data_IF_456182685685
#
_entry.id   IF_456182685685
#
_cell.length_a   1.000
_cell.length_b   1.000
_cell.length_c   1.000
_cell.angle_alpha   90.00
_cell.angle_beta   90.00
_cell.angle_gamma   90.00
#
_symmetry.space_group_name_H-M   'P 1'
#
loop_
_entity.id
_entity.type
_entity.pdbx_description
1 polymer ?
#
# COMPACT_ATOMS: atom_id res chain seq x y z
N UNK A 1 23.64 -12.23 -10.95
CA UNK A 1 22.46 -11.53 -11.34
C UNK A 1 22.27 -11.91 -9.74
N UNK A 2 21.82 -10.43 -8.84
CA UNK A 2 20.68 -10.51 -8.34
C UNK A 2 19.19 -10.56 -8.97
N UNK A 3 18.35 -10.96 -7.37
CA UNK A 3 16.35 -11.42 -8.31
C UNK A 3 16.11 -10.17 -8.40
N UNK A 4 15.99 -9.28 -8.63
CA UNK A 4 15.65 -8.35 -9.53
C UNK A 4 16.15 -8.00 -10.84
N UNK A 5 17.88 -8.41 -11.23
CA UNK A 5 18.05 -8.59 -12.46
C UNK A 5 17.06 -9.21 -12.87
N UNK A 6 17.01 -10.61 -12.46
CA UNK A 6 16.64 -11.81 -13.43
C UNK A 6 15.35 -11.64 -13.77
N UNK A 7 14.60 -10.59 -12.84
CA UNK A 7 13.16 -10.39 -13.03
C UNK A 7 12.87 -9.06 -14.17
N UNK A 8 14.15 -8.21 -14.19
CA UNK A 8 13.94 -7.30 -15.40
C UNK A 8 14.21 -7.63 -16.75
N UNK A 9 15.48 -8.77 -16.62
CA UNK A 9 15.49 -9.63 -17.77
C UNK A 9 14.46 -10.32 -18.73
N UNK A 10 13.39 -10.54 -17.55
CA UNK A 10 12.21 -11.37 -18.27
C UNK A 10 11.20 -10.20 -18.21
N UNK A 11 11.23 -8.94 -17.76
CA UNK A 11 10.23 -7.92 -18.35
C UNK A 11 10.65 -7.35 -19.52
N UNK A 12 11.95 -7.26 -19.98
CA UNK A 12 12.71 -6.74 -21.13
C UNK A 12 12.42 -7.60 -22.08
N UNK A 13 12.61 -9.09 -22.00
CA UNK A 13 12.09 -10.00 -23.03
C UNK A 13 10.65 -9.89 -23.18
N UNK A 14 9.93 -9.92 -22.66
CA UNK A 14 8.53 -10.05 -22.53
C UNK A 14 7.96 -8.77 -23.18
N UNK A 15 7.98 -7.48 -22.97
CA UNK A 15 8.46 -5.99 -23.37
C UNK A 15 8.78 -6.25 -25.21
N UNK A 16 9.75 -7.10 -25.29
CA UNK A 16 10.65 -6.87 -26.72
C UNK A 16 9.38 -7.95 -27.23
N UNK A 17 8.91 -9.10 -27.18
CA UNK A 17 7.91 -9.91 -27.55
C UNK A 17 6.47 -9.07 -27.79
N UNK A 18 6.14 -8.62 -27.19
CA UNK A 18 5.20 -7.58 -27.09
C UNK A 18 4.86 -6.41 -28.51
N UNK A 19 6.54 -5.83 -28.76
CA UNK A 19 6.50 -4.86 -29.58
C UNK A 19 6.68 -5.70 -30.95
N UNK A 20 7.44 -6.97 -30.84
CA UNK A 20 7.41 -7.62 -32.03
C UNK A 20 6.06 -8.57 -32.47
N UNK A 21 5.03 -8.71 -31.64
CA UNK A 21 4.12 -9.04 -31.79
C UNK A 21 3.14 -7.77 -32.45
N UNK A 22 3.19 -6.63 -32.30
CA UNK A 22 2.70 -5.20 -32.88
C UNK A 22 2.11 -4.78 -31.88
N UNK A 23 2.69 -4.42 -30.68
CA UNK A 23 2.13 -3.37 -29.78
C UNK A 23 3.50 -1.91 -30.12
N UNK A 24 3.02 -0.99 -30.03
CA UNK A 24 3.57 0.22 -30.38
C UNK A 24 4.42 0.78 -28.90
N UNK A 25 3.74 0.28 -28.19
CA UNK A 25 4.61 0.37 -27.09
C UNK A 25 4.16 -0.32 -25.40
N UNK A 26 4.93 -0.56 -24.56
CA UNK A 26 4.43 -1.74 -23.37
C UNK A 26 5.29 -1.60 -22.03
N UNK A 27 4.64 -1.52 -21.06
CA UNK A 27 5.00 -2.08 -19.58
C UNK A 27 5.14 -3.01 -19.03
N UNK A 28 5.43 -3.65 -18.40
CA UNK A 28 5.24 -4.67 -17.72
C UNK A 28 5.71 -4.49 -16.02
N UNK A 29 5.30 -5.52 -15.20
CA UNK A 29 5.75 -5.58 -13.62
C UNK A 29 6.08 -7.04 -12.94
N UNK A 30 6.68 -7.25 -12.40
CA UNK A 30 6.57 -8.60 -11.81
C UNK A 30 6.22 -8.16 -10.51
N UNK A 31 5.64 -8.55 -9.59
CA UNK A 31 5.61 -8.51 -8.14
C UNK A 31 6.32 -10.14 -7.25
N UNK A 32 6.87 -10.14 -6.28
CA UNK A 32 6.51 -11.28 -5.75
C UNK A 32 6.48 -11.01 -4.38
N UNK A 33 6.26 -11.71 -3.67
CA UNK A 33 5.94 -11.70 -2.24
C UNK A 33 6.07 -13.03 -1.19
N UNK A 34 6.96 -13.15 -0.46
CA UNK A 34 6.49 -14.08 0.50
C UNK A 34 6.15 -13.51 1.97
N UNK A 35 5.61 -14.46 2.83
CA UNK A 35 5.35 -14.14 3.88
C UNK A 35 5.18 -14.78 5.11
N UNK A 36 5.05 -14.83 6.17
CA UNK A 36 5.34 -16.06 7.44
C UNK A 36 4.77 -15.31 8.85
N UNK A 37 3.42 -16.02 9.23
CA UNK A 37 2.54 -15.48 9.75
C UNK A 37 2.41 -16.49 11.15
N UNK A 38 2.21 -16.23 12.25
CA UNK A 38 1.68 -16.57 13.47
C UNK A 38 0.65 -16.01 14.00
N UNK A 39 -0.38 -17.02 14.21
CA UNK A 39 -1.59 -16.66 15.07
C UNK A 39 -1.75 -17.65 15.99
N UNK A 40 -2.15 -17.22 17.23
CA UNK A 40 -2.73 -17.87 18.50
C UNK A 40 -3.84 -17.43 19.42
N UNK A 41 -4.38 -18.24 19.95
CA UNK A 41 -5.72 -17.85 20.54
C UNK A 41 -5.61 -18.68 22.04
N UNK A 42 -5.81 -17.66 23.04
CA UNK A 42 -5.18 -17.87 24.44
C UNK A 42 -4.73 -19.28 24.75
N UNK A 43 -3.00 -18.67 24.17
CA UNK A 43 -1.79 -19.46 24.28
C UNK A 43 -2.16 -21.00 23.48
N UNK A 44 -3.13 -21.15 22.45
CA UNK A 44 -3.18 -22.25 21.78
C UNK A 44 -3.02 -21.84 20.20
N UNK A 45 -1.80 -22.28 19.61
CA UNK A 45 -1.66 -22.48 18.07
C UNK A 45 -3.16 -22.57 17.22
N UNK A 46 -3.37 -21.59 16.75
CA UNK A 46 -4.35 -20.94 15.44
C UNK A 46 -3.98 -21.30 13.96
N UNK A 47 -2.71 -20.93 13.85
CA UNK A 47 -2.16 -20.45 12.21
C UNK A 47 -0.97 -20.35 12.38
N UNK A 48 0.03 -21.41 11.67
CA UNK A 48 1.50 -21.17 11.01
C UNK A 48 1.51 -21.51 9.62
N UNK A 49 1.42 -20.08 8.57
CA UNK A 49 1.53 -20.12 7.56
C UNK A 49 2.60 -19.33 6.88
N UNK A 50 3.17 -19.69 5.78
CA UNK A 50 4.08 -18.94 5.25
C UNK A 50 3.73 -18.96 3.34
N UNK A 51 3.16 -18.17 3.04
CA UNK A 51 2.66 -17.92 1.55
C UNK A 51 3.80 -17.43 0.88
N UNK A 52 3.71 -17.61 -0.78
CA UNK A 52 4.39 -17.26 -1.59
C UNK A 52 3.77 -17.06 -3.11
N UNK A 53 3.46 -15.94 -3.29
CA UNK A 53 3.13 -15.28 -4.14
C UNK A 53 4.10 -14.79 -5.53
N UNK A 54 3.23 -14.50 -6.69
CA UNK A 54 4.31 -14.05 -7.82
C UNK A 54 3.07 -13.52 -9.02
N UNK A 55 3.16 -12.15 -9.20
CA UNK A 55 2.11 -11.48 -10.18
C UNK A 55 2.80 -10.98 -11.09
N UNK A 56 2.82 -11.17 -12.49
CA UNK A 56 2.98 -10.77 -13.60
C UNK A 56 2.45 -9.82 -14.70
N UNK A 57 2.21 -8.77 -14.55
CA UNK A 57 1.72 -7.45 -15.56
C UNK A 57 2.03 -7.33 -16.69
N UNK A 58 1.03 -7.45 -17.76
CA UNK A 58 1.79 -6.87 -19.17
C UNK A 58 0.55 -5.48 -19.71
N UNK A 59 0.48 -4.31 -19.46
CA UNK A 59 0.16 -3.64 -20.34
C UNK A 59 0.96 -3.15 -21.82
N UNK A 60 0.18 -3.37 -22.69
CA UNK A 60 0.05 -3.05 -24.12
C UNK A 60 -0.44 -2.19 -25.12
N UNK A 61 0.23 -1.01 -26.07
CA UNK A 61 -0.55 0.09 -26.16
C UNK A 61 -0.79 -0.20 -28.09
N UNK A 62 -1.95 -0.12 -28.54
CA UNK A 62 -1.85 -0.17 -29.80
C UNK A 62 -2.56 1.26 -30.13
N UNK A 63 -2.35 2.29 -30.98
CA UNK A 63 -2.31 3.65 -31.42
C UNK A 63 -2.48 4.31 -29.97
N UNK A 64 -3.66 4.50 -29.89
CA UNK A 64 -4.50 5.26 -28.65
C UNK A 64 -5.24 4.36 -27.92
N UNK A 65 -5.47 2.76 -28.10
CA UNK A 65 -5.85 1.80 -27.40
C UNK A 65 -5.09 1.02 -26.13
N UNK A 66 -5.44 0.83 -25.09
CA UNK A 66 -4.64 0.01 -24.38
C UNK A 66 -5.64 -0.96 -23.46
N UNK A 67 -4.49 -1.89 -23.31
CA UNK A 67 -4.51 -3.59 -22.79
C UNK A 67 -3.88 -3.65 -21.36
N UNK A 68 -4.18 -4.16 -19.95
CA UNK A 68 -3.65 -4.97 -18.98
C UNK A 68 -4.01 -6.19 -19.18
N UNK A 69 -3.27 -7.08 -19.45
CA UNK A 69 -3.48 -8.76 -18.72
C UNK A 69 -2.39 -9.06 -17.66
N UNK A 70 -2.79 -10.29 -16.88
CA UNK A 70 -1.99 -10.63 -15.24
C UNK A 70 -2.06 -12.06 -15.70
N UNK A 71 -0.84 -12.61 -15.35
CA UNK A 71 -0.47 -13.55 -14.97
C UNK A 71 0.38 -14.31 -13.37
N UNK A 72 -0.02 -15.67 -12.95
CA UNK A 72 1.24 -16.12 -12.38
C UNK A 72 2.39 -16.60 -12.34
N UNK A 73 1.86 -17.79 -14.35
CA UNK A 73 2.46 -18.52 -14.99
C UNK A 73 3.93 -17.69 -15.53
N UNK A 74 5.06 -17.41 -15.50
CA UNK A 74 5.99 -17.45 -16.48
C UNK A 74 7.04 -18.43 -17.26
N UNK A 75 5.95 -19.22 -17.62
CA UNK A 75 6.54 -20.11 -18.60
C UNK A 75 6.64 -19.62 -20.06
N UNK A 76 7.19 -20.13 -20.96
CA UNK A 76 7.61 -19.12 -22.69
C UNK A 76 6.32 -19.23 -23.27
N UNK A 77 5.44 -20.23 -22.79
CA UNK A 77 4.20 -20.47 -23.70
C UNK A 77 3.13 -20.05 -23.24
N UNK A 78 3.06 -19.72 -21.60
CA UNK A 78 1.93 -18.73 -21.06
C UNK A 78 2.62 -17.41 -21.35
N UNK A 79 3.75 -16.98 -21.20
CA UNK A 79 4.23 -15.43 -21.96
C UNK A 79 3.87 -14.71 -23.03
N UNK A 80 4.04 -16.46 -23.99
CA UNK A 80 2.98 -15.92 -25.35
C UNK A 80 2.02 -15.86 -25.55
N UNK A 81 0.95 -16.50 -24.70
CA UNK A 81 -0.53 -16.52 -24.53
C UNK A 81 -0.90 -15.24 -23.96
N UNK A 82 -0.10 -14.51 -23.08
CA UNK A 82 -0.46 -13.38 -22.45
C UNK A 82 0.04 -12.14 -23.25
N UNK A 83 1.16 -12.34 -24.47
CA UNK A 83 0.80 -10.81 -25.18
C UNK A 83 -0.22 -11.20 -26.16
N UNK A 84 -0.31 -12.56 -26.65
CA UNK A 84 -1.68 -12.37 -27.95
C UNK A 84 -2.69 -12.09 -27.14
N UNK A 85 -3.00 -12.68 -25.88
CA UNK A 85 -4.21 -11.97 -25.19
C UNK A 85 -4.65 -10.45 -25.01
N UNK A 86 -3.44 -9.56 -24.62
CA UNK A 86 -2.75 -8.37 -24.47
C UNK A 86 -3.44 -7.49 -25.73
N UNK A 87 -2.96 -7.68 -26.98
CA UNK A 87 -3.19 -7.54 -28.02
C UNK A 87 -4.31 -7.49 -28.92
N UNK A 88 -5.05 -8.71 -28.40
CA UNK A 88 -6.51 -9.10 -29.07
C UNK A 88 -7.48 -7.99 -28.31
N UNK A 89 -7.19 -7.91 -27.09
CA UNK A 89 -7.49 -6.96 -26.16
C UNK A 89 -8.00 -5.25 -26.79
N UNK A 90 -6.57 -4.90 -26.82
CA UNK A 90 -6.05 -3.49 -26.92
C UNK A 90 -6.54 -3.27 -28.40
N UNK A 91 -6.38 -4.35 -29.30
CA UNK A 91 -7.56 -4.19 -30.29
C UNK A 91 -8.83 -3.47 -30.46
N UNK A 92 -9.47 -4.26 -29.55
CA UNK A 92 -11.58 -4.40 -29.23
C UNK A 92 -12.18 -3.09 -28.46
N UNK A 93 -10.66 -2.66 -27.79
CA UNK A 93 -11.21 -1.49 -26.98
C UNK A 93 -11.82 0.02 -27.44
N UNK A 94 -12.36 0.55 -27.59
CA UNK A 94 -11.92 2.02 -27.94
C UNK A 94 -11.00 2.65 -27.70
N UNK A 95 -10.26 3.85 -28.57
CA UNK A 95 -8.97 4.58 -28.16
C UNK A 95 -9.72 5.23 -27.31
N UNK A 96 -8.59 5.68 -26.62
CA UNK A 96 -8.24 6.79 -24.96
C UNK A 96 -7.48 7.41 -25.54
N UNK A 97 -7.92 8.81 -25.38
CA UNK A 97 -6.58 9.80 -25.90
C UNK A 97 -5.56 10.29 -25.09
N UNK A 98 -5.89 9.64 -23.62
CA UNK A 98 -4.84 10.19 -22.51
C UNK A 98 -4.09 8.87 -22.32
N UNK A 99 -4.46 8.17 -23.08
CA UNK A 99 -3.45 6.66 -22.54
C UNK A 99 -1.86 6.73 -23.18
N UNK A 100 -0.81 6.47 -22.54
CA UNK A 100 0.45 6.22 -22.68
C UNK A 100 1.74 6.39 -21.91
N UNK A 101 3.08 5.78 -21.79
CA UNK A 101 3.64 6.07 -21.23
C UNK A 101 4.20 7.05 -20.85
N UNK A 102 5.10 7.14 -19.37
CA UNK A 102 5.76 8.26 -19.19
C UNK A 102 6.93 8.97 -20.24
N UNK A 103 6.81 10.57 -20.51
CA UNK A 103 8.00 10.69 -21.64
C UNK A 103 9.19 10.69 -20.70
N UNK A 104 10.43 10.47 -21.28
CA UNK A 104 11.89 9.79 -20.93
C UNK A 104 11.99 10.76 -19.94
N UNK A 105 11.58 12.27 -19.86
CA UNK A 105 12.59 13.51 -18.93
C UNK A 105 11.73 12.96 -17.76
N UNK A 106 9.85 12.86 -17.31
CA UNK A 106 9.64 12.07 -16.45
C UNK A 106 9.96 10.99 -15.49
N UNK A 107 11.17 10.04 -15.98
CA UNK A 107 11.24 8.80 -15.42
C UNK A 107 12.38 9.48 -14.32
N UNK A 108 12.17 8.26 -13.84
CA UNK A 108 12.75 8.62 -13.01
C UNK A 108 14.31 7.78 -13.04
N UNK A 109 15.35 8.54 -12.40
CA UNK A 109 16.97 8.15 -12.91
C UNK A 109 18.14 7.68 -11.84
N UNK A 110 17.31 8.08 -11.00
CA UNK A 110 18.93 7.78 -9.51
C UNK A 110 17.44 7.94 -8.11
N UNK A 111 17.11 6.68 -8.09
CA UNK A 111 15.69 6.52 -7.21
C UNK A 111 16.81 6.57 -5.71
N UNK A 112 16.08 7.73 -4.78
CA UNK A 112 16.56 7.73 -3.37
C UNK A 112 16.78 5.95 -2.41
N UNK A 113 18.06 6.46 -1.78
CA UNK A 113 18.05 5.12 -0.95
C UNK A 113 16.96 5.19 0.57
N UNK A 114 16.30 4.41 0.89
CA UNK A 114 15.11 4.46 1.25
C UNK A 114 14.82 3.73 2.98
N UNK A 115 15.70 3.07 2.99
CA UNK A 115 15.79 1.51 4.17
C UNK A 115 14.50 1.39 4.57
N UNK A 116 14.46 0.75 3.10
CA UNK A 116 12.59 -0.13 3.00
C UNK A 116 12.73 -1.59 3.45
N UNK A 117 13.70 -2.38 3.34
CA UNK A 117 13.79 -3.46 3.64
C UNK A 117 14.65 -4.08 4.60
N UNK A 118 14.07 -4.86 5.59
CA UNK A 118 14.37 -6.06 6.57
C UNK A 118 15.20 -7.19 5.19
N UNK A 119 16.23 -7.20 5.32
CA UNK A 119 16.64 -8.64 3.98
C UNK A 119 16.57 -9.87 4.82
N UNK A 120 16.04 -9.94 6.28
CA UNK A 120 16.36 -11.38 7.08
C UNK A 120 15.18 -11.53 6.97
N UNK A 121 14.37 -12.85 6.65
CA UNK A 121 13.23 -13.50 7.31
C UNK A 121 13.41 -14.06 8.75
N UNK A 122 12.88 -13.66 9.71
CA UNK A 122 13.03 -14.09 10.45
C UNK A 122 12.33 -15.48 10.51
N UNK A 123 13.06 -15.92 12.46
CA UNK A 123 12.40 -17.50 12.37
C UNK A 123 10.89 -17.66 13.03
N UNK A 124 10.19 -18.97 12.59
CA UNK A 124 8.59 -18.62 13.27
C UNK A 124 8.88 -18.30 14.64
N UNK A 125 10.22 -19.28 15.31
CA UNK A 125 10.04 -19.15 16.80
C UNK A 125 10.17 -17.82 17.14
N UNK A 126 10.54 -16.68 16.50
CA UNK A 126 10.57 -15.45 16.82
C UNK A 126 9.21 -14.77 16.72
N UNK A 127 8.23 -15.05 15.69
CA UNK A 127 7.16 -14.77 15.51
C UNK A 127 6.25 -15.31 16.90
N UNK A 128 6.36 -16.76 17.03
CA UNK A 128 5.60 -17.26 18.25
C UNK A 128 5.88 -16.63 19.68
N UNK A 129 7.10 -16.40 19.64
CA UNK A 129 7.64 -15.59 20.84
C UNK A 129 7.22 -14.26 21.34
N UNK A 130 6.81 -13.59 19.83
CA UNK A 130 6.41 -12.18 20.03
C UNK A 130 4.98 -12.30 20.18
N UNK A 131 4.18 -12.83 19.54
CA UNK A 131 2.51 -13.18 19.57
C UNK A 131 2.37 -14.02 21.12
N UNK A 132 3.42 -14.75 21.37
CA UNK A 132 2.78 -14.82 22.95
C UNK A 132 2.80 -14.06 24.07
N UNK A 133 4.60 -13.25 24.22
CA UNK A 133 4.34 -12.11 25.12
C UNK A 133 3.34 -11.28 24.83
N UNK A 134 2.77 -10.72 23.36
CA UNK A 134 1.87 -10.12 23.60
C UNK A 134 0.47 -10.12 24.42
N UNK A 135 0.44 -11.26 23.58
CA UNK A 135 -1.13 -11.97 24.37
C UNK A 135 -1.27 -12.18 25.71
N UNK A 136 -0.28 -13.09 26.11
CA UNK A 136 0.02 -13.47 28.00
C UNK A 136 -0.18 -11.77 28.51
N UNK A 137 0.60 -10.61 27.97
CA UNK A 137 0.78 -9.65 29.05
C UNK A 137 -0.75 -8.77 28.95
N UNK A 138 -1.85 -9.21 27.60
CA UNK A 138 -2.72 -8.29 27.70
C UNK A 138 -3.77 -9.10 29.11
N UNK A 139 -3.39 -10.61 28.68
CA UNK A 139 -4.44 -11.42 29.33
C UNK A 139 -4.39 -10.82 31.12
N UNK A 140 -2.73 -10.60 31.30
CA UNK A 140 -2.35 -10.90 32.66
C UNK A 140 -2.89 -9.73 32.83
N UNK A 141 -3.64 -8.04 32.43
CA UNK A 141 -3.77 -7.26 32.89
C UNK A 141 -5.44 -7.52 33.54
N UNK A 142 -5.77 -6.98 34.87
CA UNK A 142 -7.17 -7.46 35.50
C UNK A 142 -8.42 -6.89 34.64
N UNK A 143 -9.09 -7.66 34.85
CA UNK A 143 -10.85 -7.06 34.13
C UNK A 143 -10.67 -8.02 32.56
N UNK A 144 -9.53 -8.39 32.29
CA UNK A 144 -9.65 -8.60 30.88
C UNK A 144 -10.47 -10.17 31.01
N UNK A 145 -10.78 -10.57 30.73
CA UNK A 145 -11.84 -11.75 31.12
C UNK A 145 -11.46 -12.88 29.57
N UNK A 146 -11.25 -12.44 28.53
CA UNK A 146 -10.94 -12.91 27.08
C UNK A 146 -10.03 -12.67 26.58
N UNK A 147 -9.56 -13.43 25.30
CA UNK A 147 -8.91 -12.98 24.18
C UNK A 147 -9.50 -13.33 22.77
N UNK A 148 -9.41 -13.06 21.59
CA UNK A 148 -9.60 -13.24 20.23
C UNK A 148 -8.52 -13.80 19.47
N UNK A 149 -7.00 -13.80 20.44
CA UNK A 149 -5.86 -13.89 19.68
C UNK A 149 -5.12 -12.62 19.13
N UNK A 150 -4.01 -13.54 20.03
CA UNK A 150 -2.30 -12.49 18.74
C UNK A 150 -1.91 -13.06 17.54
N UNK A 151 -1.76 -12.39 16.70
CA UNK A 151 -0.94 -12.42 15.40
C UNK A 151 0.63 -11.69 15.38
N UNK A 152 1.60 -12.25 14.75
CA UNK A 152 2.74 -11.71 14.45
C UNK A 152 3.05 -12.21 13.00
N UNK A 153 3.56 -11.42 12.29
CA UNK A 153 3.69 -11.25 10.48
C UNK A 153 4.99 -11.06 10.58
N UNK A 154 5.60 -11.61 9.29
CA UNK A 154 6.42 -10.74 8.54
C UNK A 154 6.43 -11.22 7.37
N UNK A 155 6.46 -10.30 6.08
CA UNK A 155 6.43 -10.20 4.64
C UNK A 155 7.88 -9.16 3.95
N UNK A 156 8.15 -10.35 2.57
CA UNK A 156 9.00 -9.15 1.83
C UNK A 156 8.72 -9.20 0.47
N UNK A 157 8.64 -8.03 0.16
CA UNK A 157 7.35 -8.06 -1.39
C UNK A 157 8.92 -7.30 -2.44
N UNK A 158 9.03 -7.73 -3.36
CA UNK A 158 10.22 -7.38 -4.40
C UNK A 158 9.24 -7.24 -5.76
N UNK A 159 8.95 -5.96 -6.21
CA UNK A 159 9.09 -5.46 -7.20
C UNK A 159 9.86 -4.42 -8.23
N UNK A 160 9.70 -5.35 -9.45
CA UNK A 160 10.29 -4.71 -10.55
C UNK A 160 9.32 -4.44 -11.63
N UNK A 161 10.11 -3.16 -12.70
CA UNK A 161 9.25 -2.16 -13.25
C UNK A 161 9.80 -2.29 -14.36
N UNK A 162 9.54 -2.39 -15.95
CA UNK A 162 10.03 -1.65 -16.74
C UNK A 162 9.03 -1.66 -17.71
N UNK A 163 9.56 -0.76 -18.79
CA UNK A 163 8.82 -0.47 -20.34
C UNK A 163 9.68 0.43 -21.08
N UNK A 164 9.02 -0.12 -22.32
CA UNK A 164 9.64 0.19 -23.46
C UNK A 164 10.05 1.67 -24.07
N UNK A 165 9.57 2.69 -23.00
CA UNK A 165 10.15 4.15 -23.05
C UNK A 165 11.55 4.07 -22.37
N UNK A 166 12.32 2.82 -22.28
CA UNK A 166 13.78 2.87 -21.76
C UNK A 166 13.97 3.06 -20.01
N UNK A 167 12.66 2.93 -19.07
CA UNK A 167 12.65 2.80 -18.12
C UNK A 167 13.03 0.83 -16.97
N UNK A 168 13.42 1.06 -16.66
CA UNK A 168 13.84 -0.31 -15.68
C UNK A 168 14.41 -0.15 -14.20
N UNK A 169 13.64 -0.58 -13.44
CA UNK A 169 13.92 -0.55 -11.96
C UNK A 169 13.30 -1.58 -11.11
N UNK A 170 13.74 -1.38 -10.05
CA UNK A 170 13.35 -2.37 -8.66
C UNK A 170 13.41 -2.03 -7.85
N UNK A 171 12.91 -2.72 -6.76
CA UNK A 171 13.05 -2.18 -5.31
C UNK A 171 12.48 -3.28 -4.74
N UNK A 172 12.57 -3.63 -2.48
CA UNK A 172 11.87 -4.26 -2.41
C UNK A 172 11.52 -3.67 -1.29
N UNK A 173 10.41 -4.29 -0.17
CA UNK A 173 9.74 -3.91 1.15
C UNK A 173 9.91 -4.57 1.86
N UNK A 174 9.94 -4.99 3.15
CA UNK A 174 9.59 -5.81 4.02
C UNK A 174 8.48 -5.06 5.02
N UNK A 175 7.70 -5.71 5.64
CA UNK A 175 7.23 -5.53 6.75
C UNK A 175 6.82 -6.39 8.20
N UNK A 176 7.13 -6.03 9.09
CA UNK A 176 6.98 -6.65 10.54
C UNK A 176 5.34 -6.17 11.05
N UNK A 177 4.98 -6.87 11.66
CA UNK A 177 3.67 -6.58 11.94
C UNK A 177 3.54 -7.35 13.49
N UNK A 178 2.77 -7.15 14.84
CA UNK A 178 2.04 -7.70 15.63
C UNK A 178 1.31 -7.10 15.98
N UNK A 179 0.18 -7.75 16.45
CA UNK A 179 -0.77 -7.21 17.10
C UNK A 179 -2.16 -8.34 17.97
N UNK A 180 -2.91 -7.61 18.96
CA UNK A 180 -3.64 -8.68 19.73
C UNK A 180 -4.52 -7.83 20.07
N UNK A 181 -6.33 -8.60 20.12
CA UNK A 181 -7.30 -8.39 20.23
C UNK A 181 -7.76 -8.92 21.45
N UNK A 182 -8.24 -8.30 22.48
CA UNK A 182 -9.03 -8.69 23.79
C UNK A 182 -10.24 -8.29 24.18
N UNK A 183 -10.53 -9.33 25.24
CA UNK A 183 -12.35 -8.51 25.52
C UNK A 183 -12.39 -8.15 27.18
N UNK A 184 -13.23 -7.69 28.16
CA UNK A 184 -13.47 -7.46 29.12
C UNK A 184 -15.12 -6.88 29.60
N UNK A 185 -15.56 -7.60 30.68
CA UNK A 185 -16.93 -7.31 30.78
C UNK A 185 -17.45 -8.95 30.67
N UNK A 186 -18.72 -8.68 30.57
CA UNK A 186 -19.52 -10.45 31.04
C UNK A 186 -21.08 -9.87 30.40
N UNK A 187 -21.65 -10.90 29.73
CA UNK A 187 -22.90 -10.81 29.30
C UNK A 187 -23.08 -10.06 28.07
N UNK A 188 -23.71 -8.60 27.92
CA UNK A 188 -24.11 -7.88 27.14
C UNK A 188 -23.10 -6.84 27.31
N UNK A 189 -22.67 -6.89 28.32
CA UNK A 189 -21.47 -5.36 28.73
C UNK A 189 -20.17 -6.01 28.33
N UNK A 190 -20.22 -6.57 27.41
CA UNK A 190 -18.94 -7.29 26.60
C UNK A 190 -18.62 -6.26 25.60
N UNK A 191 -16.86 -5.94 25.46
CA UNK A 191 -16.16 -4.65 25.18
C UNK A 191 -14.79 -4.95 24.99
N UNK A 192 -14.93 -5.17 23.38
CA UNK A 192 -13.85 -5.59 22.88
C UNK A 192 -12.98 -4.69 22.35
N UNK A 193 -11.86 -4.21 22.00
CA UNK A 193 -10.56 -3.52 21.68
C UNK A 193 -9.26 -4.38 21.30
N UNK A 194 -8.50 -3.30 20.16
CA UNK A 194 -7.04 -4.28 19.88
C UNK A 194 -6.04 -3.06 20.04
N UNK A 195 -4.70 -3.47 20.08
CA UNK A 195 -3.54 -2.55 19.63
C UNK A 195 -2.73 -3.51 19.05
N UNK A 196 -1.80 -2.55 17.73
CA UNK A 196 -0.94 -3.64 16.59
C UNK A 196 0.18 -2.41 16.91
N UNK A 197 1.57 -3.27 16.40
CA UNK A 197 2.74 -2.06 16.15
C UNK A 197 2.93 -2.77 14.46
N UNK A 198 3.23 -1.90 13.47
CA UNK A 198 4.06 -2.46 12.35
C UNK A 198 5.12 -1.45 11.74
N UNK A 199 6.15 -2.10 11.40
CA UNK A 199 7.43 -1.48 10.92
C UNK A 199 8.15 -2.38 9.62
N UNK A 200 9.39 -1.77 9.25
CA UNK A 200 10.04 -2.03 8.55
C UNK A 200 10.81 -2.41 9.21
N UNK A 201 11.28 -3.06 9.87
CA UNK A 201 12.39 -3.39 10.40
C UNK A 201 11.81 -4.69 11.60
N UNK A 202 12.24 -5.54 12.00
CA UNK A 202 11.44 -6.37 13.20
C UNK A 202 12.50 -5.99 14.59
N UNK A 203 13.45 -4.90 14.19
CA UNK A 203 13.91 -4.70 15.56
C UNK A 203 12.73 -3.15 16.06
N UNK A 204 12.10 -2.47 15.22
CA UNK A 204 11.35 -1.37 15.09
C UNK A 204 10.40 -1.24 15.80
N UNK A 205 9.89 -2.71 15.95
CA UNK A 205 8.46 -2.96 16.10
C UNK A 205 8.70 -2.58 18.07
N UNK A 206 7.29 -1.99 18.51
CA UNK A 206 7.14 -1.93 19.74
C UNK A 206 7.24 -3.46 20.79
N UNK A 207 7.87 -3.34 22.05
CA UNK A 207 7.55 -4.05 22.81
C UNK A 207 6.30 -4.94 22.61
N UNK A 208 6.38 -6.35 22.14
CA UNK A 208 5.33 -7.23 22.38
C UNK A 208 4.28 -7.21 23.79
N UNK A 209 5.14 -7.07 24.72
CA UNK A 209 4.26 -7.45 26.16
C UNK A 209 3.48 -5.45 26.20
N UNK A 210 4.50 -4.62 26.04
CA UNK A 210 3.46 -2.91 25.71
C UNK A 210 2.69 -3.17 25.05
N UNK A 211 2.57 -3.87 23.69
CA UNK A 211 1.26 -3.64 22.68
C UNK A 211 0.05 -4.45 23.39
N UNK A 212 0.11 -5.80 24.12
CA UNK A 212 -0.89 -6.68 25.03
C UNK A 212 -1.40 -5.67 25.94
N UNK A 213 -0.60 -4.52 26.89
CA UNK A 213 -0.99 -4.06 28.08
C UNK A 213 -1.71 -2.64 27.11
N UNK A 214 -1.34 -2.21 26.62
CA UNK A 214 -2.08 -0.80 25.87
C UNK A 214 -3.44 -1.54 24.84
N UNK A 215 -3.10 -2.74 24.70
CA UNK A 215 -4.90 -3.01 23.76
C UNK A 215 -5.65 -3.48 24.82
N UNK A 216 -5.14 -4.45 26.16
CA UNK A 216 -5.84 -4.39 27.14
C UNK A 216 -6.78 -3.08 27.97
N UNK A 217 -5.65 -2.13 28.33
CA UNK A 217 -6.13 -0.51 28.68
C UNK A 217 -7.28 -0.50 28.21
N UNK A 218 -7.09 -0.58 26.56
CA UNK A 218 -7.84 0.80 25.68
C UNK A 218 -9.42 0.08 26.16
N UNK A 219 -9.15 -1.71 25.96
CA UNK A 219 -10.66 -2.63 26.43
C UNK A 219 -11.23 -2.01 27.09
N UNK A 220 -10.73 -2.01 28.51
CA UNK A 220 -11.52 -1.48 29.45
C UNK A 220 -11.61 -0.41 29.61
N UNK A 221 -10.96 1.19 29.04
CA UNK A 221 -11.87 1.88 28.97
C UNK A 221 -13.35 2.03 28.22
N UNK A 222 -13.11 1.06 27.33
CA UNK A 222 -14.77 0.65 26.53
C UNK A 222 -15.52 0.68 27.59
N UNK A 223 -15.64 0.11 28.50
CA UNK A 223 -16.41 -0.61 30.24
C UNK A 223 -17.22 0.54 29.97
N UNK A 224 -18.85 0.21 30.67
CA UNK A 224 -19.89 1.24 30.54
C UNK A 224 -19.93 2.33 29.90
N UNK A 225 -19.78 2.37 28.63
CA UNK A 225 -20.10 3.10 27.46
C UNK A 225 -21.67 3.51 28.10
N UNK A 226 -22.29 5.06 27.53
CA UNK A 226 -23.43 5.22 27.46
C UNK A 226 -23.56 5.95 26.33
N UNK A 227 -24.51 5.79 25.60
CA UNK A 227 -25.10 6.60 25.00
C UNK A 227 -25.59 8.29 25.27
N UNK A 228 -24.42 9.21 24.48
CA UNK A 228 -24.60 10.58 24.67
C UNK A 228 -25.86 11.45 23.87
N UNK A 229 -26.57 12.05 24.73
CA UNK A 229 -27.45 13.03 24.28
C UNK A 229 -27.48 13.47 22.93
N UNK A 230 -28.49 13.36 21.88
CA UNK A 230 -28.20 14.53 21.15
C UNK A 230 -28.36 15.58 20.94
N UNK A 231 -26.96 16.20 20.16
CA UNK A 231 -27.08 17.63 20.46
C UNK A 231 -25.46 17.92 19.56
N UNK A 232 -25.33 19.17 19.25
CA UNK A 232 -24.26 20.04 18.53
C UNK A 232 -23.24 19.83 19.46
N UNK A 233 -21.99 18.95 19.35
CA UNK A 233 -20.76 19.34 20.61
C UNK A 233 -19.51 19.40 19.82
N UNK A 234 -18.64 19.72 20.14
CA UNK A 234 -16.87 19.51 19.88
C UNK A 234 -16.62 18.02 19.81
N UNK A 235 -15.86 17.68 18.64
CA UNK A 235 -15.79 16.20 18.27
C UNK A 235 -14.46 16.29 18.45
N UNK A 236 -13.78 15.49 19.07
CA UNK A 236 -12.10 15.45 18.74
C UNK A 236 -11.98 14.03 18.48
N UNK A 237 -11.11 13.65 17.17
CA UNK A 237 -10.92 12.54 16.39
C UNK A 237 -9.60 11.90 17.10
N UNK A 238 -9.16 10.54 17.71
CA UNK A 238 -8.14 10.09 18.50
C UNK A 238 -7.53 9.84 16.92
N UNK A 239 -5.73 10.12 17.42
CA UNK A 239 -4.68 10.19 16.01
C UNK A 239 -5.38 8.58 15.15
N UNK A 240 -5.26 7.72 16.09
CA UNK A 240 -5.96 5.94 15.47
C UNK A 240 -6.68 6.33 13.94
N UNK A 241 -8.04 7.30 14.51
CA UNK A 241 -8.90 7.17 13.25
C UNK A 241 -8.62 8.31 12.75
N UNK A 242 -7.87 9.55 13.01
CA UNK A 242 -7.97 10.32 11.98
C UNK A 242 -7.22 11.11 10.79
N UNK A 243 -6.40 9.46 10.41
CA UNK A 243 -5.48 9.00 8.97
C UNK A 243 -7.03 9.05 8.16
N UNK A 244 -8.40 8.83 8.57
CA UNK A 244 -9.18 8.39 7.34
C UNK A 244 -9.48 9.50 6.75
N UNK A 245 -9.77 10.80 7.87
CA UNK A 245 -9.76 12.11 7.34
C UNK A 245 -8.97 12.49 6.21
N UNK A 246 -7.69 12.26 5.95
CA UNK A 246 -6.39 12.59 5.79
C UNK A 246 -7.31 11.72 4.38
N UNK A 247 -6.85 10.34 4.50
CA UNK A 247 -7.91 9.30 3.47
C UNK A 247 -9.13 9.46 2.64
N UNK A 248 -9.95 10.29 3.07
CA UNK A 248 -11.22 10.92 2.59
C UNK A 248 -10.72 12.31 1.24
N UNK A 249 -9.53 13.13 1.98
CA UNK A 249 -9.06 14.37 1.26
C UNK A 249 -8.58 13.46 0.13
N UNK A 250 -7.32 12.31 0.27
CA UNK A 250 -7.08 11.88 -0.73
C UNK A 250 -7.81 11.22 -1.93
N UNK A 251 -8.85 10.68 -1.36
CA UNK A 251 -9.78 9.91 -2.59
C UNK A 251 -10.49 11.25 -3.58
N UNK A 252 -10.60 11.92 -2.71
CA UNK A 252 -11.51 13.60 -3.18
C UNK A 252 -10.73 13.93 -3.84
N UNK A 253 -9.15 14.00 -3.82
CA UNK A 253 -8.37 14.89 -4.84
C UNK A 253 -7.87 14.16 -5.64
N UNK A 254 -7.97 12.84 -6.03
CA UNK A 254 -7.50 11.66 -6.91
C UNK A 254 -7.83 12.21 -8.23
N UNK A 255 -6.82 12.51 -9.04
CA UNK A 255 -7.00 12.50 -10.69
C UNK A 255 -8.33 12.05 -11.01
N UNK A 256 -8.69 10.90 -11.38
CA UNK A 256 -9.39 10.46 -11.94
C UNK A 256 -10.84 10.66 -11.50
N UNK A 257 -11.12 10.74 -10.03
CA UNK A 257 -12.20 11.46 -9.82
C UNK A 257 -12.58 12.70 -9.97
N UNK A 258 -11.09 13.68 -10.09
CA UNK A 258 -11.86 14.91 -10.10
C UNK A 258 -11.66 15.13 -11.73
N UNK A 259 -11.02 14.44 -12.88
CA UNK A 259 -11.57 14.37 -14.23
C UNK A 259 -12.39 14.06 -14.99
N UNK A 260 -13.37 13.20 -13.81
CA UNK A 260 -14.46 12.71 -14.33
C UNK A 260 -15.56 13.37 -13.70
N UNK A 261 -15.14 14.47 -12.87
CA UNK A 261 -16.15 14.94 -12.25
C UNK A 261 -17.53 14.79 -10.95
N UNK A 262 -16.65 13.29 -10.64
CA UNK A 262 -16.96 12.62 -9.21
C UNK A 262 -16.69 13.19 -8.02
N UNK A 263 -15.78 14.22 -8.31
CA UNK A 263 -14.98 14.66 -6.46
C UNK A 263 -16.14 15.70 -6.48
N UNK A 264 -15.87 15.96 -4.88
CA UNK A 264 -17.10 17.12 -4.57
C UNK A 264 -15.81 18.34 -4.40
N UNK A 265 -14.47 17.82 -4.39
CA UNK A 265 -13.39 19.05 -4.61
C UNK A 265 -12.89 19.32 -6.36
N UNK A 266 -13.85 19.15 -6.76
CA UNK A 266 -13.07 19.10 -8.08
C UNK A 266 -12.50 20.33 -8.71
N UNK A 267 -13.64 21.47 -8.04
CA UNK A 267 -13.56 22.63 -8.66
C UNK A 267 -12.86 23.61 -7.34
N UNK A 268 -11.92 22.65 -6.33
CA UNK A 268 -11.39 23.71 -5.17
C UNK A 268 -9.66 23.61 -5.16
N UNK A 269 -9.20 23.76 -6.47
CA UNK A 269 -7.86 23.53 -6.53
C UNK A 269 -7.38 24.91 -6.22
N UNK A 270 -6.72 25.50 -5.49
CA UNK A 270 -6.34 26.43 -5.20
C UNK A 270 -7.16 27.19 -4.06
N UNK A 271 -8.56 26.74 -3.57
CA UNK A 271 -8.79 27.21 -2.35
C UNK A 271 -8.82 26.76 -1.33
N UNK A 272 -9.07 27.78 0.12
CA UNK A 272 -9.34 27.34 1.19
C UNK A 272 -9.72 26.26 1.82
N UNK A 273 -9.63 24.99 1.72
CA UNK A 273 -10.28 24.25 2.27
C UNK A 273 -10.46 23.48 3.63
N UNK A 274 -9.47 23.92 4.54
CA UNK A 274 -9.02 23.97 5.67
C UNK A 274 -8.52 25.06 6.64
N UNK A 275 -8.06 25.26 8.11
CA UNK A 275 -8.08 26.34 8.55
C UNK A 275 -6.45 27.01 8.34
N UNK A 276 -6.40 28.13 8.36
CA UNK A 276 -4.89 28.53 8.06
C UNK A 276 -3.73 27.93 9.73
N UNK A 277 -2.75 27.35 8.85
CA UNK A 277 -1.66 26.53 9.55
C UNK A 277 -1.94 25.19 9.38
N UNK A 278 -3.31 24.97 8.69
CA UNK A 278 -3.15 23.46 8.15
C UNK A 278 -2.26 22.98 6.91
N UNK A 279 -1.10 22.03 7.51
CA UNK A 279 -0.22 21.33 6.08
C UNK A 279 -0.37 20.17 6.28
N UNK A 280 -0.51 19.24 4.90
CA UNK A 280 -0.66 18.21 4.46
C UNK A 280 0.11 18.06 3.31
N UNK A 281 1.37 16.77 3.81
CA UNK A 281 2.46 16.68 2.91
C UNK A 281 2.69 14.96 2.61
N UNK A 282 2.66 15.20 1.48
CA UNK A 282 2.73 13.54 0.61
C UNK A 282 4.42 13.83 0.37
N UNK A 283 5.32 12.83 1.42
CA UNK A 283 6.91 12.74 1.58
C UNK A 283 7.26 11.00 1.00
N UNK A 284 7.16 10.51 -0.57
CA UNK A 284 7.32 9.25 -0.92
C UNK A 284 8.63 8.97 -0.35
N UNK A 285 9.41 9.87 0.31
CA UNK A 285 11.20 9.43 0.77
C UNK A 285 11.79 9.59 1.79
N UNK A 286 10.69 9.20 3.15
CA UNK A 286 10.67 9.00 4.19
C UNK A 286 11.49 7.83 4.37
N UNK A 287 13.12 7.46 5.19
CA UNK A 287 13.62 6.78 5.32
C UNK A 287 12.83 5.76 6.26
N UNK A 288 13.00 4.36 6.09
CA UNK A 288 12.09 3.25 6.83
C UNK A 288 10.23 3.72 6.91
N UNK A 289 10.08 4.63 5.79
CA UNK A 289 8.66 4.75 5.91
C UNK A 289 7.76 3.93 5.27
N UNK A 290 6.57 3.60 5.69
CA UNK A 290 5.81 1.82 5.39
C UNK A 290 5.36 2.12 3.98
N UNK A 291 5.17 3.32 3.69
CA UNK A 291 4.46 3.58 1.78
C UNK A 291 5.68 4.31 1.52
N UNK A 292 6.69 3.97 2.19
CA UNK A 292 7.94 5.01 0.99
C UNK A 292 8.58 4.20 -0.21
N UNK A 293 8.45 4.92 -1.65
CA UNK A 293 9.00 4.09 -2.52
C UNK A 293 9.68 4.99 -3.71
N UNK A 294 10.36 4.37 -4.61
CA UNK A 294 11.60 5.20 -5.26
C UNK A 294 10.80 5.89 -6.00
N UNK A 295 10.21 5.43 -7.06
CA UNK A 295 9.33 6.09 -7.73
C UNK A 295 7.72 5.37 -7.86
N UNK A 296 6.94 5.96 -9.00
CA UNK A 296 5.72 5.84 -8.79
C UNK A 296 5.20 4.27 -9.60
N UNK A 297 3.94 4.52 -9.96
CA UNK A 297 3.44 3.01 -10.67
C UNK A 297 3.92 2.59 -11.97
N UNK A 298 4.14 3.78 -12.49
CA UNK A 298 4.55 4.05 -13.85
C UNK A 298 6.23 4.83 -14.58
N UNK A 299 7.03 4.20 -13.55
CA UNK A 299 8.08 4.23 -13.32
C UNK A 299 8.54 6.36 -13.27
N UNK A 300 7.24 7.06 -13.15
CA UNK A 300 7.89 8.64 -12.83
C UNK A 300 8.52 8.91 -11.41
N UNK A 301 9.74 9.47 -11.60
CA UNK A 301 10.41 10.14 -10.32
C UNK A 301 9.37 11.18 -9.57
N UNK A 302 8.97 10.57 -8.52
CA UNK A 302 8.25 10.55 -7.30
C UNK A 302 8.85 11.56 -6.37
N UNK A 303 8.36 12.61 -5.85
CA UNK A 303 9.12 13.58 -4.46
C UNK A 303 7.76 14.32 -3.94
N UNK A 304 8.36 14.85 -2.92
CA UNK A 304 7.55 15.86 -1.49
C UNK A 304 6.59 16.78 -2.63
N UNK A 305 5.29 16.58 -1.81
CA UNK A 305 4.37 17.48 -2.50
C UNK A 305 3.66 17.40 -1.16
N UNK A 306 3.52 19.73 -1.24
CA UNK A 306 2.15 19.77 -0.17
C UNK A 306 1.25 19.89 -0.95
N UNK A 307 0.09 18.83 -0.71
CA UNK A 307 -0.92 18.58 -1.00
C UNK A 307 -2.15 19.99 -0.22
N UNK A 308 -1.57 20.57 0.99
CA UNK A 308 -2.40 21.67 1.67
C UNK A 308 -1.33 22.15 2.29
N UNK A 309 -1.44 23.84 1.87
CA UNK A 309 -0.38 24.57 2.17
C UNK A 309 -0.85 26.02 2.77
N UNK A 310 -0.94 26.29 4.20
CA UNK A 310 -1.79 27.03 4.84
C UNK A 310 -3.17 27.00 4.81
N UNK A 311 -3.75 25.90 4.65
CA UNK A 311 -5.23 25.14 4.69
C UNK A 311 -5.72 25.47 3.19
N UNK A 312 -4.88 25.57 2.03
CA UNK A 312 -4.81 25.73 0.69
C UNK A 312 -4.69 24.59 -0.13
N UNK A 313 -5.75 23.98 -0.84
CA UNK A 313 -5.40 22.54 -1.81
C UNK A 313 -4.48 23.33 -2.64
N UNK A 314 -3.38 22.37 -3.03
CA UNK A 314 -2.60 23.42 -4.01
C UNK A 314 -1.95 22.21 -5.13
N UNK A 315 -2.58 21.14 -5.32
CA UNK A 315 -2.22 19.86 -5.95
C UNK A 315 -3.49 18.68 -6.18
N UNK A 316 -3.35 18.36 -7.09
CA UNK A 316 -4.39 16.54 -6.75
C UNK A 316 -3.35 15.20 -6.89
N UNK A 317 -3.98 14.53 -6.94
CA UNK A 317 -2.76 13.18 -7.10
C UNK A 317 -2.93 12.56 -8.27
N UNK A 318 -2.29 12.61 -9.43
CA UNK A 318 -2.52 12.08 -10.63
C UNK A 318 -1.42 11.29 -11.05
N UNK A 319 -2.07 10.37 -11.88
CA UNK A 319 -1.73 9.50 -13.05
C UNK A 319 -1.58 9.82 -14.25
N UNK A 320 -0.58 9.61 -15.01
CA UNK A 320 -0.39 10.45 -16.54
C UNK A 320 -1.69 10.65 -17.37
N UNK A 321 -2.28 9.74 -17.30
CA UNK A 321 -3.89 9.13 -18.04
C UNK A 321 -4.66 10.96 -17.61
N UNK A 322 -4.54 11.06 -15.87
CA UNK A 322 -5.49 11.98 -15.57
C UNK A 322 -4.58 13.08 -15.55
N UNK A 323 -3.22 13.42 -15.73
CA UNK A 323 -3.02 14.23 -15.91
C UNK A 323 -2.61 15.17 -17.44
N UNK A 324 -3.10 13.85 -18.13
CA UNK A 324 -3.01 14.61 -19.52
C UNK A 324 -4.76 15.07 -19.52
N UNK A 325 -5.37 14.22 -19.06
CA UNK A 325 -6.44 14.55 -18.94
C UNK A 325 -7.14 16.13 -18.73
N UNK A 326 -6.41 16.28 -17.92
CA UNK A 326 -6.78 17.60 -16.60
C UNK A 326 -5.95 18.87 -17.25
N UNK A 327 -4.80 18.67 -18.17
CA UNK A 327 -4.39 19.88 -19.30
C UNK A 327 -3.06 20.05 -18.03
N UNK A 328 -2.71 19.19 -16.73
CA UNK A 328 -2.29 19.43 -15.31
C UNK A 328 -0.59 18.84 -15.62
N UNK A 329 -0.01 19.98 -16.33
CA UNK A 329 1.94 20.02 -16.34
C UNK A 329 2.75 18.67 -15.22
N UNK A 330 2.10 19.05 -14.22
CA UNK A 330 2.83 18.58 -12.73
C UNK A 330 2.95 17.61 -12.35
N UNK A 331 1.81 16.69 -13.48
CA UNK A 331 1.82 15.24 -13.13
C UNK A 331 3.28 14.18 -13.82
#
# INVERSE_FOLDING_TARGET
MTATDDALDLLDGLIAKAKAAGADAADALLAHSVALSHAQRLGELERLEREESQDLGLRVFVGRRQAIVSSSDNSPAALDELVDRALAMARSVPEDPHCGLADPAQLAKAPPQLDICDDIEPAAETLIERATACEDAARAVSGITNSEGAEAGWSLSRIALAASNGFAGGYAVSRHSLGVSVLAGEGLDMERDYEFSTQVYGADLEDPAGVGRKAAERTLRRLGARKAATGRVPVVFDPRVSGGLVGHLAGAINGVAVARGTSFLKDKLGERIFAPGITIVDDPHRPRGLRSKPFDGEGVANGRLDIVADGQLTTWILDLASARQLEDPGG
#
